data_IF_015357424283
#
_entry.id   IF_015357424283
#
_cell.length_a   1.000
_cell.length_b   1.000
_cell.length_c   1.000
_cell.angle_alpha   90.00
_cell.angle_beta   90.00
_cell.angle_gamma   90.00
#
_symmetry.space_group_name_H-M   'P 1'
#
loop_
_entity.id
_entity.type
_entity.pdbx_description
1 polymer ?
#
# COMPACT_ATOMS: atom_id res chain seq x y z
N UNK A 1 -7.73 7.09 -18.89
CA UNK A 1 -6.45 6.18 -18.43
C UNK A 1 -6.42 5.95 -17.48
N UNK A 2 -6.50 4.77 -17.66
CA UNK A 2 -6.54 3.84 -15.84
C UNK A 2 -4.72 4.03 -14.99
N UNK A 3 -5.15 4.65 -14.34
CA UNK A 3 -3.53 4.53 -13.82
C UNK A 3 -3.17 3.64 -12.52
N UNK A 4 -1.96 2.76 -12.77
CA UNK A 4 -1.61 1.32 -12.08
C UNK A 4 -1.36 1.94 -10.49
N UNK A 5 -1.93 1.61 -9.70
CA UNK A 5 -1.43 1.89 -8.20
C UNK A 5 -0.52 0.97 -7.28
N UNK A 6 -0.12 0.39 -7.33
CA UNK A 6 0.87 -0.69 -6.46
C UNK A 6 0.78 -0.28 -4.97
N UNK A 7 -0.02 -1.32 -4.55
CA UNK A 7 -0.53 -1.14 -3.23
C UNK A 7 -0.03 -2.12 -1.93
N UNK A 8 0.98 -1.76 -1.41
CA UNK A 8 1.79 -2.41 -0.11
C UNK A 8 0.34 -3.28 0.76
N UNK A 9 0.56 -4.36 1.52
CA UNK A 9 -0.15 -4.76 2.99
C UNK A 9 0.72 -5.92 3.65
N UNK A 10 0.42 -6.48 4.64
CA UNK A 10 0.51 -7.47 5.36
C UNK A 10 -0.94 -8.40 4.98
N UNK A 11 -0.48 -9.45 5.54
CA UNK A 11 -1.87 -10.49 5.78
C UNK A 11 -2.60 -10.20 7.34
N UNK A 12 -2.70 -9.20 6.90
CA UNK A 12 -3.77 -8.59 8.79
C UNK A 12 -5.19 -8.19 8.37
N UNK A 13 -5.93 -8.31 9.24
CA UNK A 13 -7.40 -7.99 9.15
C UNK A 13 -7.57 -6.97 8.99
N UNK A 14 -6.79 -6.02 9.10
CA UNK A 14 -7.05 -4.48 8.77
C UNK A 14 -6.73 -4.36 7.29
N UNK A 15 -6.22 -5.19 6.53
CA UNK A 15 -6.12 -5.44 5.40
C UNK A 15 -7.30 -5.98 4.30
N UNK A 16 -8.37 -5.89 4.99
CA UNK A 16 -9.76 -6.15 4.68
C UNK A 16 -10.44 -5.21 3.62
N UNK A 17 -10.39 -3.96 4.14
CA UNK A 17 -11.03 -2.37 3.37
C UNK A 17 -10.43 -2.81 1.87
N UNK A 18 -8.96 -3.00 1.47
CA UNK A 18 -8.36 -2.94 0.19
C UNK A 18 -9.02 -4.25 -0.08
N UNK A 19 -8.50 -5.37 -0.02
CA UNK A 19 -9.06 -6.56 -0.59
C UNK A 19 -9.97 -6.12 -1.00
N UNK A 20 -11.05 -5.93 -0.10
CA UNK A 20 -12.63 -6.06 -0.61
C UNK A 20 -13.09 -4.75 -1.59
N UNK A 21 -12.25 -3.62 -1.43
CA UNK A 21 -12.39 -2.67 -2.22
C UNK A 21 -11.82 -3.23 -4.17
N UNK A 22 -10.65 -3.61 -4.08
CA UNK A 22 -10.06 -4.23 -5.42
C UNK A 22 -11.20 -5.24 -5.99
N UNK A 23 -12.06 -6.24 -5.16
CA UNK A 23 -12.61 -7.52 -5.51
C UNK A 23 -14.09 -6.95 -5.87
N UNK A 24 -14.53 -5.60 -5.31
CA UNK A 24 -16.02 -4.83 -5.57
C UNK A 24 -15.75 -4.03 -6.63
N UNK A 25 -14.61 -4.01 -6.99
CA UNK A 25 -14.33 -2.85 -8.65
C UNK A 25 -14.46 -1.46 -7.99
N UNK A 26 -14.32 -1.47 -6.99
CA UNK A 26 -13.95 0.17 -6.29
C UNK A 26 -13.13 0.79 -7.17
N UNK A 27 -12.07 0.58 -6.79
CA UNK A 27 -10.41 0.93 -7.66
C UNK A 27 -10.79 1.51 -8.99
N UNK A 28 -11.23 0.48 -9.28
CA UNK A 28 -11.45 0.58 -11.29
C UNK A 28 -12.46 1.24 -11.55
N UNK A 29 -13.81 1.78 -10.43
CA UNK A 29 -14.79 2.54 -10.83
C UNK A 29 -14.45 4.03 -10.72
N UNK A 30 -12.85 4.07 -10.02
CA UNK A 30 -12.35 5.28 -10.14
C UNK A 30 -11.37 5.60 -10.63
N UNK A 31 -11.08 5.00 -12.15
CA UNK A 31 -10.15 4.54 -13.01
C UNK A 31 -8.62 4.20 -12.82
N UNK A 32 -8.68 3.68 -10.97
CA UNK A 32 -7.25 3.44 -10.90
C UNK A 32 -7.02 1.32 -10.46
N UNK A 33 -6.22 1.10 -11.73
CA UNK A 33 -5.84 -0.29 -11.33
C UNK A 33 -5.25 -0.47 -10.36
N UNK A 34 -5.46 -1.09 -9.10
CA UNK A 34 -4.94 -1.32 -8.13
C UNK A 34 -4.18 -2.81 -7.90
N UNK A 35 -3.06 -2.96 -8.31
CA UNK A 35 -1.93 -3.75 -7.86
C UNK A 35 -1.42 -4.29 -6.74
N UNK A 36 -2.18 -5.17 -6.25
CA UNK A 36 -2.10 -5.89 -4.48
C UNK A 36 -0.48 -6.24 -4.41
N UNK A 37 0.17 -6.05 -3.56
CA UNK A 37 1.61 -6.60 -3.33
C UNK A 37 1.35 -6.85 -1.54
N UNK A 38 1.41 -8.37 -1.41
CA UNK A 38 2.02 -8.74 -0.05
C UNK A 38 3.70 -8.31 0.06
N UNK A 39 3.53 -7.82 1.49
CA UNK A 39 5.00 -7.43 1.81
C UNK A 39 5.06 -8.53 3.02
N UNK A 40 6.56 -9.13 3.18
CA UNK A 40 6.80 -9.98 4.37
C UNK A 40 6.65 -9.53 5.34
N UNK A 41 7.09 -8.00 5.41
CA UNK A 41 7.33 -6.99 6.57
C UNK A 41 7.02 -5.69 6.82
N UNK A 42 6.98 -5.05 7.99
CA UNK A 42 6.96 -3.25 7.98
C UNK A 42 7.81 -2.86 6.97
N UNK A 43 9.31 -3.44 7.74
CA UNK A 43 10.10 -2.99 7.08
C UNK A 43 10.19 -3.29 5.31
N UNK A 44 9.67 -4.07 4.82
CA UNK A 44 9.87 -4.18 3.59
C UNK A 44 8.49 -3.13 2.73
N UNK A 45 7.53 -2.91 3.34
CA UNK A 45 6.37 -1.79 3.16
C UNK A 45 7.25 -0.47 3.06
N UNK A 46 8.25 0.00 4.03
CA UNK A 46 9.00 1.19 4.00
C UNK A 46 9.77 1.10 2.64
N UNK A 47 10.36 0.18 2.65
CA UNK A 47 11.50 0.73 1.61
C UNK A 47 10.95 0.83 0.35
N UNK A 48 9.48 -0.34 -0.20
CA UNK A 48 8.64 0.00 -0.91
C UNK A 48 8.15 1.55 -1.10
N UNK A 49 7.83 2.26 -0.06
CA UNK A 49 7.41 3.63 -0.27
C UNK A 49 8.56 4.49 -0.63
N UNK A 50 9.77 4.51 0.44
CA UNK A 50 10.74 5.12 0.39
C UNK A 50 11.56 5.06 -1.16
N UNK A 51 11.65 3.75 -1.84
CA UNK A 51 12.55 3.73 -3.14
C UNK A 51 11.31 3.70 -4.21
N UNK A 52 10.07 4.27 -4.26
CA UNK A 52 9.48 3.41 -5.40
C UNK A 52 9.16 2.77 -5.59
N UNK A 53 9.26 1.34 -4.76
CA UNK A 53 8.71 -0.55 -5.17
C UNK A 53 7.27 -0.29 -4.78
N UNK A 54 6.63 1.08 -4.36
CA UNK A 54 5.25 1.22 -3.65
C UNK A 54 4.41 2.08 -4.04
N UNK A 55 3.52 2.49 -4.26
CA UNK A 55 2.93 3.86 -4.33
C UNK A 55 1.99 4.66 -3.39
N UNK A 56 0.99 3.15 -2.78
CA UNK A 56 0.83 3.12 -1.25
C UNK A 56 0.78 2.25 -0.81
N UNK A 57 0.67 2.08 0.33
CA UNK A 57 0.17 0.96 1.80
C UNK A 57 -0.35 1.05 2.88
N UNK A 58 -1.24 0.25 3.44
CA UNK A 58 -2.06 0.14 4.41
C UNK A 58 -0.30 0.06 5.32
N UNK A 59 -0.70 0.98 6.26
CA UNK A 59 0.82 1.50 7.26
C UNK A 59 -0.06 2.04 8.63
N UNK A 60 0.84 1.51 9.79
CA UNK A 60 0.31 2.34 11.21
C UNK A 60 0.98 3.66 11.20
N UNK A 61 0.06 4.23 12.05
CA UNK A 61 0.61 6.08 11.80
C UNK A 61 1.89 6.52 12.35
N UNK A 62 2.60 5.83 13.50
CA UNK A 62 3.95 5.84 14.04
C UNK A 62 5.22 5.85 12.71
N UNK A 63 4.64 4.95 12.04
CA UNK A 63 5.95 4.29 10.54
C UNK A 63 5.53 4.94 9.55
N UNK A 64 3.96 5.02 8.93
CA UNK A 64 4.06 6.46 7.83
C UNK A 64 4.77 7.50 7.93
N UNK A 65 5.00 8.41 9.24
CA UNK A 65 5.27 9.00 9.96
C UNK A 65 6.71 9.37 9.48
N UNK A 66 7.09 8.03 10.25
CA UNK A 66 8.78 7.94 10.02
C UNK A 66 9.53 7.91 8.89
N UNK A 67 8.70 7.61 8.18
CA UNK A 67 9.06 7.13 6.33
C UNK A 67 9.20 8.17 5.72
N UNK A 68 7.78 8.80 6.25
CA UNK A 68 7.67 10.25 5.15
C UNK A 68 8.62 11.43 5.42
N UNK A 69 9.10 11.41 6.37
CA UNK A 69 10.61 11.99 7.72
C UNK A 69 11.69 11.87 6.72
N UNK A 70 11.68 10.49 5.77
CA UNK A 70 13.07 9.94 6.31
C UNK A 70 13.82 9.88 7.05
N UNK A 71 13.31 9.56 8.10
CA UNK A 71 14.07 8.82 9.53
C UNK A 71 13.35 7.24 9.95
N UNK A 72 13.38 6.44 8.81
CA UNK A 72 13.48 5.27 9.31
C UNK A 72 15.10 4.56 9.11
N UNK A 73 15.49 4.18 9.89
CA UNK A 73 16.58 3.71 10.25
C UNK A 73 16.77 2.31 10.42
#
# INVERSE_FOLDING_TARGET
>A
MTQTIRIGLLRLADSAPVLVARNAGLFARHGIDAEIVVAPSWANIADGLAWNGLDAALVFPPLAIMTALGQRG
#
